data_IF_404136304020
#
_entry.id   IF_404136304020
#
_cell.length_a   1.000
_cell.length_b   1.000
_cell.length_c   1.000
_cell.angle_alpha   90.00
_cell.angle_beta   90.00
_cell.angle_gamma   90.00
#
_symmetry.space_group_name_H-M   'P 1'
#
loop_
_entity.id
_entity.type
_entity.pdbx_description
1 polymer ?
#
# COMPACT_ATOMS: atom_id res chain seq x y z
N UNK A 1 -49.88 3.88 16.99
CA UNK A 1 -49.57 4.10 15.63
C UNK A 1 -48.21 3.10 15.61
N UNK A 2 -48.73 1.62 14.83
CA UNK A 2 -47.86 0.25 14.55
C UNK A 2 -46.29 0.98 14.28
N UNK A 3 -45.50 0.29 15.38
CA UNK A 3 -43.74 0.57 15.22
C UNK A 3 -43.51 0.06 13.40
N UNK A 4 -44.01 -0.62 12.71
CA UNK A 4 -43.56 -0.46 11.56
C UNK A 4 -43.97 0.62 10.62
N UNK A 5 -45.39 1.45 10.76
CA UNK A 5 -45.02 2.29 10.59
C UNK A 5 -44.11 3.67 10.81
N UNK A 6 -43.53 3.87 12.06
CA UNK A 6 -42.53 4.56 12.34
C UNK A 6 -41.17 4.38 11.73
N UNK A 7 -41.32 3.20 11.67
CA UNK A 7 -39.78 2.76 11.00
C UNK A 7 -39.51 2.88 9.29
N UNK A 8 -40.57 2.77 8.42
CA UNK A 8 -41.02 2.86 7.63
C UNK A 8 -40.48 4.60 7.25
N UNK A 9 -41.30 5.69 8.33
CA UNK A 9 -41.18 7.15 8.12
C UNK A 9 -40.08 7.32 8.26
N UNK A 10 -39.40 6.80 10.08
CA UNK A 10 -37.81 7.20 9.79
C UNK A 10 -36.79 6.67 8.77
N UNK A 11 -37.25 5.59 8.18
CA UNK A 11 -36.25 5.58 6.93
C UNK A 11 -36.28 6.24 5.82
N UNK A 12 -37.82 6.60 5.35
CA UNK A 12 -38.06 7.08 4.39
C UNK A 12 -37.18 8.95 4.33
N UNK A 13 -36.92 9.18 6.50
CA UNK A 13 -36.54 10.81 6.14
C UNK A 13 -35.01 10.59 5.97
N UNK A 14 -34.94 9.47 6.38
CA UNK A 14 -33.37 9.19 6.46
C UNK A 14 -32.84 9.28 4.94
N UNK A 15 -33.34 8.31 4.44
CA UNK A 15 -33.11 8.12 2.70
C UNK A 15 -32.95 9.79 2.11
N UNK A 16 -34.56 10.33 2.61
CA UNK A 16 -34.80 11.95 1.91
C UNK A 16 -33.14 13.00 2.20
N UNK A 17 -33.04 12.96 3.46
CA UNK A 17 -32.14 13.83 3.96
C UNK A 17 -30.75 13.48 3.36
N UNK A 18 -30.33 11.92 3.10
CA UNK A 18 -28.95 11.84 2.60
C UNK A 18 -28.62 11.74 0.57
N UNK A 19 -30.02 11.53 0.92
CA UNK A 19 -29.76 12.13 -1.14
C UNK A 19 -30.90 12.87 -1.83
N UNK A 20 -31.32 13.57 -1.44
CA UNK A 20 -32.84 14.77 -1.74
C UNK A 20 -32.68 15.93 -1.17
N UNK A 21 -32.11 16.21 0.14
CA UNK A 21 -32.09 17.34 0.84
C UNK A 21 -31.23 18.04 0.31
N UNK A 22 -31.69 19.06 -0.68
CA UNK A 22 -30.39 20.17 -1.69
C UNK A 22 -29.98 21.29 -0.44
N UNK A 23 -30.81 21.30 1.20
CA UNK A 23 -30.55 22.41 1.84
C UNK A 23 -28.91 21.90 2.36
N UNK A 24 -28.48 23.37 2.83
CA UNK A 24 -27.23 23.01 3.63
C UNK A 24 -27.59 22.23 4.73
N UNK A 25 -28.26 21.23 5.56
CA UNK A 25 -28.52 20.59 6.97
C UNK A 25 -28.39 19.18 5.77
N UNK A 26 -28.82 18.97 4.90
CA UNK A 26 -29.04 17.77 4.35
C UNK A 26 -27.26 17.45 3.66
N UNK A 27 -27.22 18.67 3.18
CA UNK A 27 -25.42 18.76 2.69
C UNK A 27 -24.62 18.01 3.54
N UNK A 28 -24.51 18.84 4.85
CA UNK A 28 -23.82 18.54 6.18
C UNK A 28 -24.18 17.07 7.06
N UNK A 29 -25.37 16.77 6.79
CA UNK A 29 -25.90 15.45 6.81
C UNK A 29 -25.61 13.86 5.93
N UNK A 30 -25.24 14.60 5.09
CA UNK A 30 -24.40 13.38 4.09
C UNK A 30 -23.62 13.28 4.17
N UNK A 31 -22.47 14.51 4.26
CA UNK A 31 -20.57 14.47 4.71
C UNK A 31 -20.27 13.62 5.74
N UNK A 32 -21.32 13.91 6.99
CA UNK A 32 -20.87 13.37 8.29
C UNK A 32 -21.23 11.96 8.22
N UNK A 33 -22.47 11.06 7.70
CA UNK A 33 -22.49 9.77 7.44
C UNK A 33 -21.54 9.35 6.45
N UNK A 34 -21.47 9.74 5.26
CA UNK A 34 -20.35 9.30 4.62
C UNK A 34 -18.88 9.19 5.12
N UNK A 35 -18.63 9.43 6.51
CA UNK A 35 -17.45 9.59 6.89
C UNK A 35 -17.53 8.67 7.61
N UNK A 36 -18.65 8.63 8.57
CA UNK A 36 -19.44 7.50 9.51
C UNK A 36 -19.18 6.17 9.03
N UNK A 37 -19.74 6.22 7.62
CA UNK A 37 -20.07 4.89 7.25
C UNK A 37 -18.42 4.50 6.56
N UNK A 38 -17.30 5.12 5.82
CA UNK A 38 -16.34 5.07 5.44
C UNK A 38 -15.51 4.33 6.67
N UNK A 39 -15.29 5.03 7.67
CA UNK A 39 -15.14 4.80 8.96
C UNK A 39 -15.03 3.38 9.64
N UNK A 40 -16.14 3.23 9.54
CA UNK A 40 -17.04 2.32 10.98
C UNK A 40 -17.07 1.21 9.91
N UNK A 41 -17.41 1.07 8.69
CA UNK A 41 -18.33 -0.19 7.95
C UNK A 41 -17.58 -0.55 6.62
N UNK A 42 -17.53 0.23 5.99
CA UNK A 42 -16.50 0.27 4.63
C UNK A 42 -14.72 -0.34 5.32
N UNK A 43 -13.84 0.40 5.77
CA UNK A 43 -13.04 -0.04 5.75
C UNK A 43 -12.46 -1.44 6.91
N UNK A 44 -13.61 -1.29 8.09
CA UNK A 44 -13.67 -2.46 8.33
C UNK A 44 -13.88 -4.26 7.96
N UNK A 45 -14.95 -3.55 7.12
CA UNK A 45 -15.43 -4.73 6.35
C UNK A 45 -14.73 -5.01 4.81
N UNK A 46 -13.71 -4.22 4.70
CA UNK A 46 -12.67 -4.15 3.75
C UNK A 46 -11.15 -4.89 4.39
N UNK A 47 -11.05 -4.56 5.12
CA UNK A 47 -9.80 -5.18 6.36
C UNK A 47 -10.39 -6.71 6.88
N UNK A 48 -11.82 -6.62 6.72
CA UNK A 48 -12.03 -7.88 7.75
C UNK A 48 -11.78 -9.08 6.06
N UNK A 49 -12.12 -8.39 4.90
CA UNK A 49 -12.42 -9.36 3.88
C UNK A 49 -11.18 -9.23 3.12
N UNK A 50 -10.12 -8.71 3.16
CA UNK A 50 -8.73 -8.96 2.96
C UNK A 50 -7.82 -9.73 3.41
N UNK A 51 -8.09 -9.53 4.86
CA UNK A 51 -7.47 -9.96 6.26
C UNK A 51 -6.13 -9.65 6.77
N UNK A 52 -6.24 -8.21 6.21
CA UNK A 52 -4.92 -7.72 6.77
C UNK A 52 -5.54 -5.95 7.24
N UNK A 53 -5.14 -5.51 8.32
CA UNK A 53 -5.57 -4.21 8.74
C UNK A 53 -5.60 -2.71 7.50
N UNK A 54 -4.76 -3.27 6.92
CA UNK A 54 -4.02 -2.18 5.56
C UNK A 54 -4.37 -2.20 4.44
N UNK A 55 -5.88 -2.06 3.71
CA UNK A 55 -6.31 -3.25 2.87
C UNK A 55 -6.03 -1.92 1.51
N UNK A 56 -6.17 -1.03 1.45
CA UNK A 56 -5.82 0.14 0.76
C UNK A 56 -3.93 0.72 1.36
N UNK A 57 -3.34 1.47 1.12
CA UNK A 57 -1.44 1.95 0.97
C UNK A 57 -1.69 2.50 -0.11
N UNK A 58 -1.16 3.91 0.26
CA UNK A 58 -0.35 4.55 -0.42
C UNK A 58 1.10 5.10 -0.67
N UNK A 59 1.73 4.67 -1.52
CA UNK A 59 2.77 5.07 -2.03
C UNK A 59 3.49 6.46 -1.47
N UNK A 60 4.02 6.40 0.09
CA UNK A 60 4.61 7.80 0.39
C UNK A 60 6.00 8.14 0.23
N UNK A 61 7.28 7.29 -0.60
CA UNK A 61 8.13 7.31 -0.66
C UNK A 61 8.57 6.61 -2.29
N UNK A 62 9.96 6.98 -2.36
CA UNK A 62 10.07 6.76 -3.34
C UNK A 62 11.53 5.10 -3.98
N UNK A 63 11.28 5.07 -2.54
CA UNK A 63 11.91 3.83 -2.49
C UNK A 63 11.91 2.40 -3.55
N UNK A 64 10.92 2.33 -4.00
CA UNK A 64 10.19 1.21 -4.74
C UNK A 64 9.71 1.46 -6.51
N UNK A 65 10.86 2.86 -6.70
CA UNK A 65 10.48 4.05 -7.72
C UNK A 65 11.49 3.65 -8.91
N UNK A 66 10.82 2.97 -9.88
CA UNK A 66 11.90 2.76 -11.56
C UNK A 66 11.40 4.11 -12.19
N UNK A 67 13.26 4.18 -12.97
CA UNK A 67 12.96 5.39 -13.84
C UNK A 67 12.17 5.17 -15.20
N UNK A 68 11.53 6.05 -15.89
CA UNK A 68 10.29 5.05 -17.23
C UNK A 68 9.77 4.60 -16.94
N UNK A 69 8.87 3.90 -16.19
CA UNK A 69 8.16 3.20 -15.14
C UNK A 69 7.09 3.18 -16.10
N UNK A 70 6.33 3.90 -16.67
CA UNK A 70 5.20 4.14 -17.80
C UNK A 70 5.34 3.59 -19.26
N UNK A 71 6.83 3.73 -19.52
CA UNK A 71 7.16 3.83 -20.89
C UNK A 71 8.95 3.07 -21.36
N UNK A 72 9.44 2.68 -20.45
CA UNK A 72 10.52 1.90 -20.16
C UNK A 72 10.37 0.32 -19.79
N UNK A 73 11.30 -0.70 -20.53
CA UNK A 73 10.64 -2.21 -19.95
C UNK A 73 11.48 -2.33 -18.47
N UNK A 74 10.34 -3.25 -18.23
CA UNK A 74 11.38 -3.83 -16.48
C UNK A 74 12.79 -4.39 -16.87
N UNK A 75 13.35 -4.76 -18.05
CA UNK A 75 14.47 -5.17 -18.35
C UNK A 75 15.95 -4.19 -18.42
N UNK A 76 15.17 -2.77 -19.11
CA UNK A 76 16.41 -2.06 -18.65
C UNK A 76 16.48 -1.85 -17.51
N UNK A 77 15.62 -1.30 -16.73
CA UNK A 77 15.65 -0.67 -15.46
C UNK A 77 16.67 -1.55 -15.16
N UNK A 78 16.21 -3.15 -14.95
CA UNK A 78 17.03 -4.29 -14.68
C UNK A 78 18.66 -4.32 -14.86
N UNK A 79 18.99 -4.03 -15.87
CA UNK A 79 20.31 -4.09 -16.56
C UNK A 79 20.57 -3.11 -15.59
N UNK A 80 20.36 -1.88 -15.54
CA UNK A 80 21.20 -0.81 -14.38
C UNK A 80 21.66 -1.16 -13.50
N UNK A 81 20.87 -2.05 -12.40
CA UNK A 81 20.53 -2.50 -10.89
C UNK A 81 21.13 -4.07 -11.03
N UNK A 82 21.26 -4.56 -11.72
CA UNK A 82 22.07 -5.78 -11.90
C UNK A 82 23.06 -6.38 -10.58
N UNK A 83 23.73 -5.14 -11.00
CA UNK A 83 24.80 -5.70 -9.71
C UNK A 83 24.23 -5.77 -8.22
N UNK A 84 23.40 -4.95 -7.63
CA UNK A 84 22.84 -5.20 -6.70
C UNK A 84 21.62 -6.30 -6.58
N UNK A 85 21.54 -6.82 -7.51
CA UNK A 85 20.39 -8.35 -7.21
C UNK A 85 21.60 -9.45 -7.28
N UNK A 86 22.33 -9.36 -7.56
CA UNK A 86 23.86 -10.25 -8.23
C UNK A 86 24.11 -11.00 -6.62
N UNK A 87 24.19 -9.69 -6.15
CA UNK A 87 24.66 -9.99 -4.54
C UNK A 87 23.50 -11.39 -4.01
N UNK A 88 22.45 -10.95 -4.00
CA UNK A 88 21.30 -12.04 -3.86
C UNK A 88 20.92 -13.33 -4.78
N UNK A 89 21.88 -13.53 -5.44
CA UNK A 89 20.94 -14.63 -6.93
C UNK A 89 20.47 -14.31 -7.49
N UNK A 90 19.69 -13.31 -7.62
CA UNK A 90 18.73 -12.48 -8.54
C UNK A 90 19.30 -11.93 -9.65
N UNK A 91 18.52 -13.13 -11.24
CA UNK A 91 19.02 -12.76 -12.12
C UNK A 91 17.93 -11.94 -12.66
N UNK A 92 18.34 -11.28 -14.14
CA UNK A 92 17.31 -11.04 -15.00
C UNK A 92 16.02 -11.55 -15.09
N UNK A 93 16.44 -13.08 -15.36
CA UNK A 93 14.96 -14.39 -15.82
C UNK A 93 14.05 -13.90 -14.33
N UNK A 94 14.86 -13.95 -13.28
CA UNK A 94 14.02 -14.10 -11.81
C UNK A 94 12.93 -13.31 -11.82
N UNK A 95 13.92 -12.18 -11.95
CA UNK A 95 13.36 -10.99 -11.95
C UNK A 95 12.06 -10.67 -12.77
N UNK A 96 12.17 -11.03 -14.14
CA UNK A 96 10.90 -11.01 -14.78
C UNK A 96 9.39 -11.73 -14.81
N UNK A 97 9.88 -12.28 -13.32
CA UNK A 97 8.91 -12.97 -12.85
C UNK A 97 8.01 -12.54 -11.32
N UNK A 98 8.78 -11.19 -11.02
CA UNK A 98 7.96 -10.98 -9.78
C UNK A 98 7.22 -9.57 -10.09
N UNK A 99 6.57 -9.81 -9.04
CA UNK A 99 5.54 -8.95 -9.10
C UNK A 99 5.59 -7.49 -9.28
N UNK A 100 5.34 -6.25 -9.76
CA UNK A 100 5.33 -4.69 -9.23
C UNK A 100 7.04 -4.57 -10.33
N UNK A 101 7.33 -5.95 -11.01
CA UNK A 101 8.82 -5.25 -11.67
C UNK A 101 9.00 -3.94 -12.41
N UNK A 102 8.23 -3.17 -12.61
CA UNK A 102 8.09 -1.91 -13.41
C UNK A 102 8.13 -1.21 -12.25
N UNK A 103 8.48 -1.43 -10.73
CA UNK A 103 8.72 -0.21 -9.51
C UNK A 103 7.03 0.42 -9.69
N UNK A 104 6.76 1.77 -8.51
CA UNK A 104 5.56 2.05 -7.69
C UNK A 104 5.95 3.69 -7.77
N UNK A 105 5.11 4.37 -7.99
CA UNK A 105 5.20 6.09 -7.89
C UNK A 105 4.71 6.37 -6.63
N UNK A 106 5.38 7.18 -5.92
CA UNK A 106 4.63 7.95 -4.91
C UNK A 106 3.71 8.63 -5.07
N UNK A 107 2.74 8.24 -4.92
CA UNK A 107 1.12 8.89 -4.99
C UNK A 107 0.64 7.23 -5.39
N UNK A 108 0.83 6.62 -6.01
CA UNK A 108 0.35 5.16 -5.85
C UNK A 108 -0.50 4.85 -5.25
N UNK A 109 -1.86 4.54 -4.64
CA UNK A 109 -3.11 3.63 -4.42
C UNK A 109 -2.96 1.82 -4.68
N UNK A 110 -2.37 1.17 -3.42
CA UNK A 110 -2.40 0.20 -3.60
C UNK A 110 -3.57 -1.34 -3.23
N UNK A 111 -3.90 -2.07 -3.57
CA UNK A 111 -4.92 -3.01 -2.80
C UNK A 111 -3.82 -3.77 -2.18
N UNK A 112 -4.46 -3.81 -1.04
CA UNK A 112 -3.23 -4.93 0.01
C UNK A 112 -4.55 -6.34 0.41
N UNK A 113 -3.46 -7.64 0.56
CA UNK A 113 -4.54 -8.32 0.98
C UNK A 113 -3.34 -9.13 2.20
N UNK A 114 -4.10 -10.02 3.37
CA UNK A 114 -3.69 -10.26 4.06
C UNK A 114 -2.63 -11.41 3.33
N UNK A 115 -1.61 -12.17 4.09
CA UNK A 115 -0.12 -13.40 2.99
C UNK A 115 0.20 -14.26 4.55
N UNK A 116 -0.18 -15.51 4.48
CA UNK A 116 0.58 -16.56 5.06
C UNK A 116 2.00 -16.31 4.75
N UNK A 117 2.42 -15.99 5.83
CA UNK A 117 4.07 -15.99 5.99
C UNK A 117 4.79 -17.04 5.32
N UNK A 118 4.51 -18.31 5.04
CA UNK A 118 5.22 -19.40 4.83
C UNK A 118 4.46 -19.14 3.13
N UNK A 119 3.71 -18.88 2.81
CA UNK A 119 3.20 -18.53 1.13
C UNK A 119 4.53 -17.46 0.42
N UNK A 120 4.78 -16.78 1.49
CA UNK A 120 6.06 -15.69 0.45
C UNK A 120 7.00 -16.25 0.06
N UNK A 121 7.78 -15.78 -1.06
CA UNK A 121 8.73 -15.81 -2.31
C UNK A 121 9.34 -14.81 -2.37
N UNK A 122 10.90 -14.78 -2.55
CA UNK A 122 11.89 -13.94 -3.11
C UNK A 122 11.22 -13.28 -4.13
N UNK A 123 10.98 -11.91 -4.39
CA UNK A 123 10.42 -11.27 -5.48
C UNK A 123 9.24 -10.76 -5.13
N UNK A 124 8.10 -10.61 -3.84
CA UNK A 124 7.41 -10.62 -3.68
C UNK A 124 7.25 -9.42 -2.87
N UNK A 125 6.61 -7.99 -2.60
CA UNK A 125 6.54 -6.90 -2.26
C UNK A 125 5.53 -7.11 -1.17
N UNK A 126 6.19 -6.86 0.28
CA UNK A 126 5.56 -6.86 1.64
C UNK A 126 5.06 -5.43 1.94
N UNK A 127 4.00 -5.60 2.92
CA UNK A 127 4.54 -4.21 4.12
C UNK A 127 4.43 -4.47 5.08
N UNK A 128 5.63 -4.13 6.00
CA UNK A 128 5.89 -4.59 7.29
C UNK A 128 5.77 -3.91 8.32
N UNK A 129 5.95 -3.65 9.46
CA UNK A 129 6.23 -2.37 10.24
C UNK A 129 7.68 -2.44 10.41
N UNK A 130 8.44 -1.77 11.16
CA UNK A 130 9.92 -1.66 10.71
C UNK A 130 10.45 -0.58 12.34
N UNK A 131 9.32 -0.08 13.47
CA UNK A 131 9.12 0.18 13.98
C UNK A 131 9.71 1.91 13.67
N UNK A 132 8.95 2.49 12.37
CA UNK A 132 9.44 3.72 11.79
C UNK A 132 7.48 4.77 12.04
N UNK A 133 7.88 5.63 11.67
CA UNK A 133 6.28 6.50 11.59
C UNK A 133 4.99 5.58 10.47
N UNK A 134 5.63 4.89 9.65
CA UNK A 134 5.02 4.65 8.49
C UNK A 134 5.09 3.08 8.57
N UNK A 135 4.42 2.16 7.74
CA UNK A 135 4.67 0.80 7.14
C UNK A 135 5.69 1.10 6.37
N UNK A 136 6.78 0.19 6.29
CA UNK A 136 7.60 0.37 5.10
C UNK A 136 6.58 -0.93 3.88
N UNK A 137 7.21 -0.63 2.34
CA UNK A 137 6.67 -1.08 1.01
C UNK A 137 7.95 -1.64 0.91
N UNK A 138 8.65 -2.94 0.63
CA UNK A 138 9.64 -3.23 0.24
C UNK A 138 9.66 -4.65 -0.41
N UNK A 139 10.70 -5.02 -1.58
CA UNK A 139 10.59 -6.16 -2.06
C UNK A 139 11.36 -7.17 -0.63
N UNK A 140 11.27 -8.37 -1.29
CA UNK A 140 11.85 -9.89 -0.46
C UNK A 140 13.20 -10.10 -1.67
N UNK A 141 13.92 -9.93 -1.21
CA UNK A 141 15.31 -10.32 -1.82
C UNK A 141 15.97 -11.85 -0.85
N UNK A 142 15.76 -11.82 -0.16
CA UNK A 142 15.93 -13.55 1.01
C UNK A 142 15.41 -14.00 2.37
N UNK A 143 15.20 -14.99 2.15
CA UNK A 143 14.12 -15.95 2.92
C UNK A 143 15.15 -16.81 4.42
N UNK A 144 15.35 -16.51 4.72
CA UNK A 144 16.26 -17.36 6.28
C UNK A 144 15.10 -18.40 6.64
N UNK A 145 15.52 -19.17 7.07
CA UNK A 145 15.06 -20.54 8.30
C UNK A 145 15.72 -20.99 9.13
N UNK A 146 15.87 -20.40 10.33
CA UNK A 146 16.61 -20.93 11.49
C UNK A 146 15.57 -21.40 12.43
N UNK A 147 16.37 -22.90 13.21
CA UNK A 147 15.26 -22.93 14.27
C UNK A 147 14.05 -23.38 14.12
N UNK A 148 13.35 -23.35 12.39
CA UNK A 148 11.80 -23.76 12.00
C UNK A 148 11.71 -22.07 12.24
N UNK A 149 11.95 -21.31 12.39
CA UNK A 149 11.70 -19.60 12.29
C UNK A 149 11.77 -19.11 10.62
N UNK A 150 10.93 -18.44 10.05
CA UNK A 150 11.49 -17.72 8.72
C UNK A 150 11.84 -16.37 9.16
N UNK A 151 12.68 -15.68 8.62
CA UNK A 151 12.75 -14.35 8.52
C UNK A 151 13.00 -13.76 7.08
N UNK A 152 12.55 -12.93 6.98
CA UNK A 152 12.56 -11.89 5.49
C UNK A 152 13.47 -10.78 5.53
N UNK A 153 14.36 -10.68 4.34
CA UNK A 153 15.19 -9.70 4.28
C UNK A 153 14.90 -8.99 2.99
N UNK A 154 14.44 -7.75 2.97
CA UNK A 154 13.93 -6.56 1.93
C UNK A 154 15.07 -5.63 1.15
N UNK A 155 14.63 -4.95 0.40
CA UNK A 155 15.42 -4.07 0.20
C UNK A 155 14.43 -3.22 -1.10
N UNK A 156 14.20 -1.76 -0.78
CA UNK A 156 13.53 -0.42 -1.23
C UNK A 156 14.36 -0.79 -3.28
N UNK A 157 13.90 -0.82 -4.08
CA UNK A 157 14.13 -1.02 -5.43
C UNK A 157 15.05 0.16 -6.25
N UNK A 158 14.88 1.29 -5.46
CA UNK A 158 15.08 2.20 -5.73
C UNK A 158 16.27 2.60 -4.49
N UNK A 159 16.83 1.78 -3.72
CA UNK A 159 17.56 2.40 -2.33
C UNK A 159 19.14 1.54 -3.16
N UNK A 160 20.00 2.02 -2.63
CA UNK A 160 21.59 1.97 -3.26
C UNK A 160 22.16 0.54 -2.46
N UNK A 161 21.14 0.30 -1.17
CA UNK A 161 21.49 -0.54 -0.60
C UNK A 161 20.21 -0.78 0.63
N UNK A 162 20.49 -2.09 1.60
CA UNK A 162 19.45 -2.24 2.79
C UNK A 162 19.70 -1.48 3.99
N UNK A 163 18.67 -1.31 4.21
CA UNK A 163 18.49 -0.95 5.20
C UNK A 163 19.04 -1.86 6.42
N UNK A 164 19.22 -1.27 8.23
CA UNK A 164 19.39 -2.33 8.57
C UNK A 164 18.13 -2.57 9.08
N UNK A 165 16.83 -2.07 8.99
CA UNK A 165 15.75 -2.74 9.66
C UNK A 165 14.86 -3.62 8.52
N UNK A 166 15.66 -3.39 7.08
CA UNK A 166 15.60 -4.92 5.85
C UNK A 166 15.95 -5.80 6.39
N UNK A 167 16.55 -6.19 7.53
CA UNK A 167 16.95 -7.17 7.78
C UNK A 167 16.35 -8.49 8.77
N UNK A 168 16.39 -9.23 8.96
CA UNK A 168 15.24 -10.23 9.66
C UNK A 168 13.55 -9.83 10.18
N UNK A 169 12.98 -9.66 9.01
CA UNK A 169 11.78 -9.07 9.19
C UNK A 169 11.17 -10.67 9.77
N UNK A 170 10.31 -10.40 10.80
CA UNK A 170 10.11 -11.44 11.23
C UNK A 170 8.49 -11.67 10.66
N UNK A 171 7.93 -12.84 10.56
CA UNK A 171 6.45 -12.70 9.94
C UNK A 171 5.32 -12.17 10.80
N UNK A 172 5.71 -11.56 12.13
CA UNK A 172 4.79 -11.37 13.26
C UNK A 172 4.44 -9.52 12.63
N UNK A 173 5.33 -9.17 12.08
CA UNK A 173 5.38 -7.63 11.34
C UNK A 173 5.07 -7.53 9.93
N UNK A 174 5.03 -8.11 9.45
CA UNK A 174 4.05 -8.35 8.15
C UNK A 174 3.02 -7.96 8.48
N UNK A 175 2.51 -6.92 7.41
CA UNK A 175 1.19 -6.50 7.52
C UNK A 175 0.24 -7.11 6.54
N UNK A 176 0.59 -7.55 5.07
CA UNK A 176 0.12 -7.87 4.25
C UNK A 176 0.83 -7.27 2.45
N UNK A 177 0.47 -7.95 1.75
CA UNK A 177 1.17 -8.06 0.21
C UNK A 177 0.50 -7.09 -0.86
N UNK A 178 0.98 -6.27 -1.42
CA UNK A 178 0.18 -5.23 -2.74
C UNK A 178 -0.04 -6.70 -3.51
N UNK A 179 -0.93 -6.27 -4.17
CA UNK A 179 -1.79 -7.28 -5.28
C UNK A 179 -1.97 -6.56 -6.22
N UNK A 180 -2.20 -4.78 -6.04
CA UNK A 180 -2.44 -4.61 -7.67
C UNK A 180 -2.31 -3.17 -6.91
N UNK A 181 -2.09 -2.48 -8.41
CA UNK A 181 -2.02 -0.61 -8.26
C UNK A 181 -3.62 -0.18 -8.78
N UNK A 182 -3.93 0.05 -7.67
CA UNK A 182 -5.85 0.42 -8.41
C UNK A 182 -5.74 1.64 -8.81
N UNK A 183 -5.08 2.74 -8.35
CA UNK A 183 -5.54 4.18 -9.02
C UNK A 183 -3.60 4.78 -8.61
N UNK A 184 -3.07 4.55 -10.23
CA UNK A 184 -1.99 5.37 -9.96
C UNK A 184 -1.88 7.21 -9.83
N UNK A 185 -0.97 7.65 -8.96
CA UNK A 185 -0.87 9.43 -8.49
C UNK A 185 -1.93 9.56 -7.32
N UNK A 186 -3.29 9.08 -7.37
CA UNK A 186 -3.90 9.48 -6.37
C UNK A 186 -4.27 9.75 -5.05
N UNK A 187 -3.22 8.77 -4.87
CA UNK A 187 -2.52 9.17 -3.73
C UNK A 187 -1.77 10.75 -3.05
N UNK A 188 -1.71 11.23 -4.60
CA UNK A 188 -1.13 12.58 -4.50
C UNK A 188 -2.38 13.55 -3.62
N UNK A 189 -3.62 13.26 -3.72
CA UNK A 189 -4.58 14.03 -3.06
C UNK A 189 -4.25 14.68 -1.14
N UNK A 190 -3.69 13.20 -0.21
CA UNK A 190 -3.65 13.58 0.23
C UNK A 190 -1.91 13.59 0.38
N UNK A 191 -1.19 13.06 -0.21
CA UNK A 191 0.28 13.54 -0.06
C UNK A 191 0.68 14.86 0.08
N UNK A 192 0.31 16.01 -0.61
CA UNK A 192 0.36 17.45 -0.82
C UNK A 192 0.26 18.53 0.42
N UNK A 193 -0.77 17.72 0.96
CA UNK A 193 -0.93 18.15 2.60
C UNK A 193 0.66 17.86 3.56
N UNK A 194 1.18 16.94 3.35
CA UNK A 194 2.18 16.15 4.08
C UNK A 194 3.46 16.64 3.46
N UNK A 195 3.72 16.86 2.09
CA UNK A 195 4.87 17.15 1.27
C UNK A 195 5.84 18.39 2.30
N UNK A 196 4.99 19.16 2.96
CA UNK A 196 6.02 20.19 3.81
C UNK A 196 6.37 19.66 5.19
N UNK A 197 6.46 19.13 5.56
CA UNK A 197 6.85 18.08 6.63
C UNK A 197 8.11 16.94 6.43
N UNK A 198 8.13 16.55 5.12
CA UNK A 198 9.28 15.70 4.67
C UNK A 198 10.53 16.57 4.72
N UNK A 199 11.53 16.01 4.83
CA UNK A 199 12.67 16.68 4.01
C UNK A 199 13.06 16.99 2.37
N UNK A 200 13.72 17.82 2.35
CA UNK A 200 13.67 18.55 1.22
C UNK A 200 14.19 17.76 -0.54
N UNK A 201 14.85 16.43 -0.01
CA UNK A 201 14.87 15.39 -0.65
C UNK A 201 14.00 14.49 -1.08
N UNK A 202 13.12 14.79 -0.21
CA UNK A 202 11.92 13.22 -0.10
C UNK A 202 10.86 14.29 -0.85
N UNK A 203 11.08 15.20 -1.02
CA UNK A 203 9.37 15.81 -1.34
C UNK A 203 9.41 15.64 -3.23
N UNK A 204 8.32 16.30 -3.61
CA UNK A 204 8.08 15.86 -5.15
C UNK A 204 7.77 14.98 -5.37
N UNK A 205 7.80 14.75 -7.14
CA UNK A 205 7.95 14.02 -7.59
C UNK A 205 9.33 12.43 -7.68
N UNK A 206 9.28 11.34 -8.11
CA UNK A 206 10.89 10.26 -7.31
C UNK A 206 11.81 10.72 -9.13
N UNK A 207 13.01 10.80 -8.84
CA UNK A 207 14.33 10.58 -9.38
C UNK A 207 14.56 8.95 -9.14
N UNK A 208 15.67 9.04 -10.48
CA UNK A 208 16.21 7.35 -9.96
C UNK A 208 18.02 7.57 -8.87
N UNK A 209 17.75 7.17 -8.10
CA UNK A 209 19.22 7.13 -7.08
C UNK A 209 20.42 6.25 -7.46
#
# INVERSE_FOLDING_TARGET
MSLKKQAKNLWSRFWFLLWKDESFKGWFFSIIFIFIFIKFIFFPGLSLATGTPLPLAIVESCSMYHDGNLLSSANKWFEKHEEKYSVFDIEKETFKEFSFRKGMNKGDILFVIGVNPEKLKVGDVIIFNANQRNPIIHRIIEIKTENGEKSFSTIGDNNNGQLSFEQDIKPSEILGKPVLKIAPYLGWIKLVFFEGSKSPQERGFCDEN
#
